data_IF_087359868797
#
_entry.id   IF_087359868797
#
_cell.length_a   1.000
_cell.length_b   1.000
_cell.length_c   1.000
_cell.angle_alpha   90.00
_cell.angle_beta   90.00
_cell.angle_gamma   90.00
#
_symmetry.space_group_name_H-M   'P 1'
#
loop_
_entity.id
_entity.type
_entity.pdbx_description
1 polymer ?
#
# COMPACT_ATOMS: atom_id res chain seq x y z
N UNK A 1 -0.07 -11.05 18.48
CA UNK A 1 -1.30 -12.01 17.74
C UNK A 1 -0.37 -12.70 16.45
N UNK A 2 -0.53 -13.20 16.00
CA UNK A 2 0.01 -14.14 14.80
C UNK A 2 -0.40 -12.96 13.92
N UNK A 3 0.24 -12.63 12.67
CA UNK A 3 -0.02 -11.94 11.53
C UNK A 3 0.59 -12.96 10.52
N UNK A 4 -0.19 -12.62 9.18
CA UNK A 4 0.61 -13.04 8.12
C UNK A 4 0.40 -11.82 6.74
N UNK A 5 1.70 -11.58 6.55
CA UNK A 5 1.59 -10.75 5.72
C UNK A 5 2.13 -10.70 4.31
N UNK A 6 1.77 -10.48 3.43
CA UNK A 6 1.66 -10.72 1.74
C UNK A 6 1.85 -9.47 1.35
N UNK A 7 3.17 -9.31 0.12
CA UNK A 7 3.75 -7.98 -0.30
C UNK A 7 4.90 -7.67 0.39
N UNK A 8 5.51 -8.63 1.47
CA UNK A 8 6.93 -8.16 2.69
C UNK A 8 7.83 -7.70 2.00
N UNK A 9 8.07 -8.21 0.19
CA UNK A 9 9.12 -7.62 -0.17
C UNK A 9 9.18 -6.30 -0.61
N UNK A 10 7.74 -5.51 -0.70
CA UNK A 10 7.51 -4.38 -1.09
C UNK A 10 7.48 -3.65 -0.02
N UNK A 11 7.61 -2.39 -0.76
CA UNK A 11 7.74 -0.37 0.24
C UNK A 11 6.89 -0.56 1.26
N UNK A 12 5.33 -0.58 1.33
CA UNK A 12 4.66 -0.69 2.62
C UNK A 12 4.62 -2.52 3.14
N UNK A 13 4.53 -3.04 2.62
CA UNK A 13 4.52 -4.85 3.13
C UNK A 13 5.53 -4.83 3.80
N UNK A 14 7.00 -4.52 3.55
CA UNK A 14 8.21 -4.25 4.42
C UNK A 14 8.21 -3.32 5.91
N UNK A 15 7.72 -2.31 5.35
CA UNK A 15 7.49 -1.05 6.71
C UNK A 15 6.35 -1.69 7.78
N UNK A 16 5.46 -2.36 7.09
CA UNK A 16 4.08 -2.94 7.88
C UNK A 16 5.23 -4.30 8.71
N UNK A 17 5.84 -5.22 8.27
CA UNK A 17 6.49 -6.43 8.48
C UNK A 17 7.59 -6.02 10.16
N UNK A 18 8.00 -4.85 9.30
CA UNK A 18 8.89 -4.25 10.51
C UNK A 18 8.46 -3.97 11.64
N UNK A 19 7.48 -2.82 11.43
CA UNK A 19 6.19 -2.46 12.58
C UNK A 19 5.89 -3.77 13.68
N UNK A 20 4.96 -4.24 13.16
CA UNK A 20 4.81 -5.22 13.69
C UNK A 20 5.43 -6.33 14.72
N UNK A 21 6.82 -6.61 13.82
CA UNK A 21 7.32 -7.68 14.57
C UNK A 21 7.96 -6.82 15.57
N UNK A 22 8.43 -5.19 15.62
CA UNK A 22 8.56 -4.63 16.71
C UNK A 22 7.69 -4.49 18.07
N UNK A 23 6.94 -4.37 17.40
CA UNK A 23 4.93 -4.19 18.21
C UNK A 23 5.16 -5.35 19.55
N UNK A 24 6.17 -6.52 19.10
CA UNK A 24 5.79 -8.35 19.48
C UNK A 24 4.88 -9.06 19.13
N UNK A 25 4.61 -8.62 17.62
CA UNK A 25 3.87 -9.79 17.18
C UNK A 25 4.26 -10.74 16.72
N UNK A 26 3.83 -11.85 16.56
CA UNK A 26 4.65 -13.20 15.73
C UNK A 26 4.07 -12.48 14.42
N UNK A 27 4.87 -12.58 13.04
CA UNK A 27 4.71 -11.80 11.82
C UNK A 27 4.83 -13.36 10.99
N UNK A 28 4.21 -13.99 9.87
CA UNK A 28 4.30 -14.85 9.02
C UNK A 28 4.67 -13.97 7.67
N UNK A 29 5.54 -14.13 7.03
CA UNK A 29 5.41 -13.86 5.51
C UNK A 29 5.24 -14.62 4.38
N UNK A 30 4.35 -14.72 3.20
CA UNK A 30 4.13 -15.36 2.90
C UNK A 30 4.66 -14.72 1.01
N UNK A 31 5.63 -15.27 0.82
CA UNK A 31 6.76 -14.71 -0.41
C UNK A 31 6.64 -15.71 -1.11
N UNK A 32 6.79 -14.95 -2.50
CA UNK A 32 7.32 -15.86 -3.59
C UNK A 32 8.79 -16.25 -4.08
N UNK A 33 8.73 -17.98 -4.21
CA UNK A 33 10.28 -17.91 -4.52
C UNK A 33 11.32 -17.29 -4.31
N UNK A 34 11.09 -16.47 -5.62
CA UNK A 34 12.36 -15.52 -6.18
C UNK A 34 12.10 -14.09 -5.44
N UNK A 35 11.13 -14.35 -4.37
CA UNK A 35 11.36 -12.81 -3.46
C UNK A 35 12.80 -12.31 -3.12
N UNK A 36 12.53 -10.99 -2.86
CA UNK A 36 14.31 -10.98 -2.08
C UNK A 36 13.56 -9.27 -1.34
N UNK A 37 14.60 -10.08 -0.53
CA UNK A 37 14.07 -9.18 1.12
C UNK A 37 15.06 -8.15 1.19
N UNK A 38 15.76 -7.44 0.53
CA UNK A 38 16.61 -6.63 0.25
C UNK A 38 16.24 -5.66 1.35
N UNK A 39 15.22 -4.84 1.85
CA UNK A 39 14.39 -4.02 2.75
C UNK A 39 14.15 -4.78 3.96
N UNK A 40 14.54 -5.81 3.90
CA UNK A 40 14.42 -6.69 5.77
C UNK A 40 15.84 -7.12 6.13
N UNK A 41 16.68 -6.60 5.41
CA UNK A 41 18.25 -7.18 5.42
C UNK A 41 18.38 -7.35 6.88
N UNK A 42 19.39 -8.34 7.45
CA UNK A 42 19.77 -8.52 8.80
C UNK A 42 18.28 -8.60 9.89
N UNK A 43 17.40 -8.88 9.60
CA UNK A 43 16.17 -8.97 10.15
C UNK A 43 15.09 -9.99 9.62
N UNK A 44 15.63 -10.90 8.62
CA UNK A 44 14.72 -12.22 8.25
C UNK A 44 14.76 -13.25 9.05
N UNK A 45 15.60 -13.55 9.46
CA UNK A 45 14.97 -14.29 10.50
C UNK A 45 14.50 -14.48 12.01
N UNK A 46 14.06 -12.99 11.81
CA UNK A 46 12.71 -12.97 12.83
C UNK A 46 11.20 -13.40 12.60
N UNK A 47 11.38 -13.58 11.20
CA UNK A 47 10.20 -14.32 10.27
C UNK A 47 9.82 -15.28 10.31
N UNK A 48 8.50 -15.68 10.16
CA UNK A 48 8.10 -16.91 9.34
C UNK A 48 8.19 -17.01 8.49
N UNK A 49 8.91 -17.63 7.69
CA UNK A 49 9.31 -17.25 6.15
C UNK A 49 8.69 -18.52 5.29
N UNK A 50 7.35 -18.00 4.85
CA UNK A 50 7.06 -19.31 3.67
C UNK A 50 6.89 -18.80 2.39
N UNK A 51 8.08 -19.43 1.69
CA UNK A 51 8.35 -19.45 0.27
C UNK A 51 7.86 -20.60 -0.67
N UNK A 52 6.59 -20.33 -1.30
CA UNK A 52 5.53 -21.21 -1.54
C UNK A 52 5.33 -21.37 -2.79
N UNK A 53 5.48 -22.21 -4.07
CA UNK A 53 5.82 -22.56 -5.36
C UNK A 53 4.42 -22.89 -5.79
N UNK A 54 3.59 -23.54 -5.02
CA UNK A 54 2.01 -24.64 -5.37
C UNK A 54 1.09 -23.67 -4.02
N UNK A 55 -0.05 -24.06 -4.39
CA UNK A 55 -1.48 -23.20 -3.86
C UNK A 55 -1.23 -24.38 -2.56
N UNK A 56 -1.10 -25.39 -2.75
CA UNK A 56 -1.02 -26.51 -1.22
C UNK A 56 -0.32 -26.17 -0.23
N UNK A 57 1.02 -25.76 -0.31
CA UNK A 57 2.53 -24.93 0.01
C UNK A 57 1.66 -23.60 1.08
N UNK A 58 1.27 -23.23 0.12
CA UNK A 58 -0.01 -21.62 0.82
C UNK A 58 -1.01 -21.76 1.74
N UNK A 59 -1.55 -22.93 1.57
CA UNK A 59 -2.55 -23.23 2.18
C UNK A 59 -1.58 -24.21 4.02
N UNK A 60 -0.74 -24.62 3.36
CA UNK A 60 0.59 -25.26 4.88
C UNK A 60 0.50 -24.30 5.62
N UNK A 61 1.13 -23.38 4.93
CA UNK A 61 1.80 -22.42 5.36
C UNK A 61 1.06 -21.01 6.29
N UNK A 62 -0.20 -21.02 5.89
CA UNK A 62 -1.04 -20.30 6.09
C UNK A 62 -1.88 -21.04 7.65
N UNK A 63 -1.92 -22.45 7.73
CA UNK A 63 -2.52 -23.42 8.85
C UNK A 63 -1.41 -23.41 9.84
N UNK A 64 0.14 -23.59 9.77
CA UNK A 64 1.23 -23.60 10.51
C UNK A 64 1.26 -22.39 10.77
N UNK A 65 0.56 -20.80 10.28
CA UNK A 65 0.66 -19.31 10.76
C UNK A 65 -0.84 -19.53 12.09
N UNK A 66 -1.83 -20.15 11.72
CA UNK A 66 -2.57 -19.74 12.23
C UNK A 66 -3.25 -18.34 12.10
N UNK A 67 -3.21 -17.37 11.54
CA UNK A 67 -3.09 -16.07 11.55
C UNK A 67 -4.05 -15.40 12.32
N UNK A 68 -4.44 -14.05 13.50
CA UNK A 68 -5.26 -13.51 14.00
C UNK A 68 -6.31 -12.38 13.07
N UNK A 69 -5.00 -11.99 12.42
CA UNK A 69 -4.99 -11.10 10.74
C UNK A 69 -4.38 -11.31 9.70
N UNK A 70 -4.68 -10.96 8.93
CA UNK A 70 -3.93 -11.03 7.27
C UNK A 70 -3.98 -9.68 6.68
N UNK A 71 -2.65 -9.42 6.28
CA UNK A 71 -2.45 -8.07 5.72
C UNK A 71 -2.12 -7.94 4.83
N UNK A 72 -2.51 -8.23 3.72
CA UNK A 72 -2.55 -8.20 1.85
C UNK A 72 -2.20 -7.42 1.40
N UNK A 73 -1.00 -6.84 1.00
CA UNK A 73 -0.43 -5.69 0.28
C UNK A 73 0.16 -6.44 -0.95
N UNK A 74 0.39 -7.83 -1.64
CA UNK A 74 0.78 -8.14 -2.85
C UNK A 74 0.14 -7.16 -3.69
N UNK A 75 0.88 -6.77 -4.76
CA UNK A 75 -0.18 -6.28 -6.41
C UNK A 75 1.07 -6.51 -7.45
N UNK A 76 0.81 -6.43 -9.03
CA UNK A 76 1.06 -6.27 -9.97
C UNK A 76 0.69 -5.05 -10.21
N UNK A 77 0.83 -3.95 -10.23
CA UNK A 77 0.92 -2.28 -11.18
C UNK A 77 0.57 -2.66 -12.45
N UNK A 78 1.07 -3.15 -13.47
CA UNK A 78 0.72 -3.23 -15.09
C UNK A 78 2.01 -1.96 -15.31
N UNK A 79 3.03 -1.63 -14.85
CA UNK A 79 4.36 -1.04 -15.04
C UNK A 79 5.56 -1.29 -15.30
N UNK A 80 5.55 -2.67 -15.29
CA UNK A 80 6.69 -3.34 -15.69
C UNK A 80 6.24 -4.15 -16.69
N UNK A 81 5.21 -3.85 -17.68
CA UNK A 81 4.73 -5.08 -18.84
C UNK A 81 4.37 -6.01 -18.50
N UNK A 82 3.82 -6.25 -17.04
CA UNK A 82 3.52 -7.59 -16.71
C UNK A 82 1.74 -8.02 -17.57
N UNK A 83 1.77 -9.14 -18.13
CA UNK A 83 0.56 -9.18 -18.70
C UNK A 83 -0.57 -9.04 -17.99
N UNK A 84 -1.72 -9.25 -18.67
CA UNK A 84 -3.09 -9.52 -18.19
C UNK A 84 -3.45 -10.50 -17.31
N UNK A 85 -2.96 -11.56 -17.53
CA UNK A 85 -2.80 -13.11 -17.09
C UNK A 85 -1.86 -12.86 -15.51
N UNK A 86 -0.55 -12.23 -15.62
CA UNK A 86 0.12 -11.58 -14.34
C UNK A 86 -0.56 -11.23 -13.23
N UNK A 87 -1.09 -9.52 -14.01
CA UNK A 87 -2.12 -8.61 -12.90
C UNK A 87 -3.18 -9.72 -12.51
N UNK A 88 -3.78 -10.16 -13.34
CA UNK A 88 -5.04 -10.79 -12.56
C UNK A 88 -4.52 -12.08 -11.64
N UNK A 89 -3.79 -13.10 -12.01
CA UNK A 89 -2.98 -14.32 -10.82
C UNK A 89 -1.95 -13.35 -9.28
N UNK A 90 -1.91 -12.49 -9.82
CA UNK A 90 -1.34 -11.83 -8.69
C UNK A 90 -2.12 -10.52 -8.02
N UNK A 91 -3.19 -10.08 -8.48
CA UNK A 91 -4.43 -8.72 -7.84
C UNK A 91 -5.59 -9.57 -7.49
N UNK A 92 -5.62 -11.15 -8.00
CA UNK A 92 -7.00 -11.59 -8.07
C UNK A 92 -6.91 -13.17 -7.31
N UNK A 93 -6.15 -14.32 -8.29
CA UNK A 93 -6.04 -15.82 -8.12
C UNK A 93 -5.27 -16.12 -6.77
N UNK A 94 -4.32 -15.27 -6.76
CA UNK A 94 -3.38 -15.42 -5.38
C UNK A 94 -4.39 -14.61 -4.24
N UNK A 95 -4.93 -13.77 -4.33
CA UNK A 95 -5.55 -12.96 -2.88
C UNK A 95 -6.89 -14.05 -2.74
N UNK A 96 -7.57 -14.64 -3.95
CA UNK A 96 -8.40 -15.63 -3.73
C UNK A 96 -7.85 -17.13 -2.70
N UNK A 97 -6.53 -17.42 -3.36
CA UNK A 97 -6.51 -18.45 -2.57
C UNK A 97 -5.67 -18.50 -0.99
N UNK A 98 -5.48 -17.72 -0.36
CA UNK A 98 -5.57 -16.68 0.93
C UNK A 98 -6.57 -16.68 1.33
N UNK A 99 -7.78 -16.39 1.16
CA UNK A 99 -9.24 -16.03 1.30
C UNK A 99 -9.49 -17.43 1.59
N UNK A 100 -9.64 -18.38 1.14
CA UNK A 100 -10.00 -19.96 0.86
C UNK A 100 -9.41 -20.64 2.30
N UNK A 101 -7.70 -20.50 2.19
CA UNK A 101 -7.04 -21.06 3.31
C UNK A 101 -7.22 -20.01 4.42
N UNK A 102 -7.63 -19.06 4.87
CA UNK A 102 -7.96 -18.42 6.06
C UNK A 102 -9.55 -18.63 6.64
N UNK A 103 -10.15 -19.16 5.70
CA UNK A 103 -11.87 -19.29 5.68
C UNK A 103 -11.50 -20.69 6.46
N UNK A 104 -10.80 -21.55 6.71
CA UNK A 104 -10.72 -23.10 7.19
C UNK A 104 -9.70 -22.80 8.41
N UNK A 105 -9.28 -21.78 8.70
CA UNK A 105 -8.90 -21.66 10.07
C UNK A 105 -10.10 -21.40 10.77
N UNK A 106 -9.94 -22.34 12.35
CA UNK A 106 -10.63 -22.32 13.44
C UNK A 106 -10.66 -21.10 14.22
N UNK A 107 -10.94 -20.35 14.29
CA UNK A 107 -11.07 -18.71 15.05
C UNK A 107 -11.08 -18.01 13.85
N UNK A 108 -11.79 -16.55 14.78
CA UNK A 108 -12.24 -15.34 14.11
C UNK A 108 -10.65 -15.12 13.01
N UNK A 109 -10.59 -14.82 11.88
CA UNK A 109 -9.50 -13.71 11.11
C UNK A 109 -10.15 -12.44 11.04
N UNK A 110 -9.51 -11.82 10.92
CA UNK A 110 -9.37 -10.17 10.04
C UNK A 110 -8.56 -10.00 9.09
N UNK A 111 -8.87 -9.87 8.08
CA UNK A 111 -8.36 -9.80 7.04
C UNK A 111 -8.54 -8.23 6.65
N UNK A 112 -7.30 -8.01 6.28
CA UNK A 112 -7.28 -5.97 6.13
C UNK A 112 -6.58 -6.24 4.21
N UNK A 113 -7.10 -5.93 3.96
CA UNK A 113 -6.60 -5.61 1.98
C UNK A 113 -6.42 -4.32 1.95
N UNK A 114 -5.36 -4.08 1.13
CA UNK A 114 -4.52 -2.57 0.20
C UNK A 114 -5.10 -2.42 -0.55
N UNK A 115 -6.95 -1.96 -0.77
CA UNK A 115 -7.56 -1.39 -2.10
C UNK A 115 -6.35 -0.38 -2.46
N UNK A 116 -7.67 -0.07 -3.53
CA UNK A 116 -6.74 1.51 -4.28
C UNK A 116 -8.46 2.23 -4.55
N UNK A 117 -8.11 3.52 -4.28
CA UNK A 117 -9.30 4.82 -4.81
C UNK A 117 -9.45 4.73 -6.25
N UNK A 118 -8.69 4.46 -7.15
CA UNK A 118 -8.55 4.89 -8.02
C UNK A 118 -10.26 3.53 -9.02
N UNK A 119 -10.81 4.40 -10.07
CA UNK A 119 -12.52 3.71 -10.58
C UNK A 119 -11.50 2.37 -10.93
N UNK A 120 -11.94 1.26 -11.35
CA UNK A 120 -11.71 0.47 -12.09
C UNK A 120 -11.56 -0.10 -13.75
N UNK A 121 -12.15 1.08 -13.88
CA UNK A 121 -12.45 1.20 -15.30
C UNK A 121 -10.75 2.28 -16.08
N UNK A 122 -10.22 2.22 -14.82
CA UNK A 122 -8.56 3.28 -14.69
C UNK A 122 -7.86 2.33 -15.37
N UNK A 123 -7.42 1.36 -14.93
CA UNK A 123 -6.95 -0.26 -15.60
C UNK A 123 -6.95 -1.24 -14.99
N UNK A 124 -6.19 -2.77 -15.37
CA UNK A 124 -6.33 -3.78 -14.88
C UNK A 124 -6.25 -3.76 -13.38
N UNK A 125 -4.55 -2.79 -13.09
CA UNK A 125 -4.90 -2.97 -11.71
C UNK A 125 -5.79 -2.59 -11.08
N UNK A 126 -6.52 -1.74 -11.46
CA UNK A 126 -7.36 -1.18 -11.03
C UNK A 126 -8.68 -2.11 -10.39
N UNK A 127 -8.85 -2.87 -11.59
CA UNK A 127 -10.16 -3.63 -11.82
C UNK A 127 -9.61 -4.97 -11.22
N UNK A 128 -8.55 -5.37 -11.27
CA UNK A 128 -7.87 -6.43 -10.33
C UNK A 128 -8.56 -6.38 -9.28
N UNK A 129 -8.06 -5.30 -8.25
CA UNK A 129 -8.22 -4.77 -7.19
C UNK A 129 -9.93 -4.65 -6.46
N UNK A 130 -10.45 -3.61 -7.12
CA UNK A 130 -12.04 -4.31 -7.00
C UNK A 130 -12.81 -5.37 -7.13
N UNK A 131 -12.38 -6.42 -8.17
CA UNK A 131 -12.79 -7.44 -7.99
C UNK A 131 -12.95 -8.62 -6.72
N UNK A 132 -11.27 -8.45 -6.28
CA UNK A 132 -11.09 -9.26 -5.13
C UNK A 132 -11.54 -8.32 -3.82
N UNK A 133 -11.92 -7.05 -4.17
CA UNK A 133 -12.63 -6.48 -2.78
C UNK A 133 -14.21 -6.72 -2.50
N UNK A 134 -14.45 -7.37 -4.05
CA UNK A 134 -15.95 -7.77 -4.29
C UNK A 134 -16.05 -9.11 -3.48
N UNK A 135 -15.28 -10.20 -4.17
CA UNK A 135 -14.78 -11.19 -2.88
C UNK A 135 -14.74 -11.26 -1.74
N UNK A 136 -13.93 -10.86 -1.07
CA UNK A 136 -13.86 -10.58 0.14
C UNK A 136 -14.85 -10.05 0.90
N UNK A 137 -15.92 -9.04 0.67
CA UNK A 137 -17.21 -8.50 1.08
C UNK A 137 -18.11 -9.51 0.94
N UNK A 138 -18.74 -10.57 -0.21
CA UNK A 138 -19.16 -11.20 -0.68
C UNK A 138 -18.83 -12.74 0.77
N UNK A 139 -17.53 -12.95 0.97
CA UNK A 139 -17.34 -14.06 2.10
C UNK A 139 -17.16 -13.85 3.33
N UNK A 140 -17.32 -12.60 3.41
CA UNK A 140 -17.58 -11.62 5.02
C UNK A 140 -18.65 -11.80 5.23
N UNK A 141 -19.70 -11.45 4.38
CA UNK A 141 -21.19 -11.27 4.36
C UNK A 141 -21.48 -12.94 4.68
N UNK A 142 -20.87 -14.03 4.42
CA UNK A 142 -21.70 -15.17 4.74
C UNK A 142 -20.76 -15.63 5.67
N UNK A 143 -19.85 -15.56 6.37
CA UNK A 143 -18.92 -15.82 7.37
C UNK A 143 -19.30 -15.90 9.05
N UNK A 144 -20.37 -15.33 9.33
CA UNK A 144 -21.16 -15.34 10.47
C UNK A 144 -20.38 -14.70 11.95
N UNK A 145 -19.71 -13.73 11.17
CA UNK A 145 -18.36 -13.27 12.21
C UNK A 145 -16.88 -13.44 12.44
N UNK A 146 -17.07 -15.13 12.02
CA UNK A 146 -16.06 -15.73 12.07
C UNK A 146 -14.68 -14.93 11.28
N UNK A 147 -14.92 -13.99 9.73
CA UNK A 147 -13.95 -13.48 8.56
C UNK A 147 -14.93 -12.13 8.92
N UNK A 148 -13.64 -11.40 9.04
CA UNK A 148 -13.88 -9.48 8.97
C UNK A 148 -13.14 -9.48 7.59
N UNK A 149 -13.66 -8.39 6.59
CA UNK A 149 -12.86 -7.96 5.72
C UNK A 149 -12.66 -6.50 5.59
N UNK A 150 -11.73 -5.97 5.84
CA UNK A 150 -11.70 -4.59 5.95
C UNK A 150 -10.76 -4.19 4.62
N UNK A 151 -11.51 -3.50 3.26
CA UNK A 151 -10.52 -2.65 2.56
C UNK A 151 -10.13 -1.56 2.66
N UNK A 152 -9.22 -1.19 2.63
CA UNK A 152 -8.17 0.24 3.04
C UNK A 152 -8.00 0.24 1.71
N UNK A 153 -8.94 1.88 0.93
CA UNK A 153 -8.67 2.93 0.27
C UNK A 153 -7.43 3.64 0.49
N UNK A 154 -6.18 2.91 -0.37
CA UNK A 154 -4.91 4.10 0.33
C UNK A 154 -4.83 4.43 -0.72
N UNK A 155 -4.59 6.00 -0.42
CA UNK A 155 -4.23 7.12 -1.34
C UNK A 155 -2.56 6.84 -1.51
N UNK A 156 -2.11 8.14 -2.61
CA UNK A 156 -0.40 7.71 -2.86
C UNK A 156 0.51 8.32 -1.71
N UNK A 157 0.61 6.39 -1.59
CA UNK A 157 2.08 6.55 -0.04
C UNK A 157 3.12 7.22 -0.87
N UNK A 158 3.89 7.95 0.12
CA UNK A 158 5.37 7.94 -0.08
C UNK A 158 6.43 7.53 0.85
N UNK A 159 7.75 7.72 1.02
CA UNK A 159 8.66 8.11 1.50
C UNK A 159 9.92 7.26 1.13
N UNK A 160 10.65 7.05 2.45
CA UNK A 160 12.48 6.75 2.13
C UNK A 160 12.31 5.12 1.01
N UNK A 161 13.10 5.30 0.26
CA UNK A 161 13.09 3.68 -0.30
C UNK A 161 11.82 3.50 -1.26
N UNK A 162 11.10 4.51 -1.59
CA UNK A 162 9.71 4.09 -2.74
C UNK A 162 10.58 3.79 -4.06
N UNK A 163 9.95 3.25 -4.64
CA UNK A 163 9.79 2.81 -6.33
C UNK A 163 10.08 3.77 -6.84
N UNK A 164 11.10 4.17 -7.41
CA UNK A 164 11.25 4.96 -8.42
C UNK A 164 10.80 5.24 -10.00
N UNK A 165 9.95 4.13 -9.98
CA UNK A 165 9.09 4.33 -11.04
C UNK A 165 7.68 5.21 -10.79
N UNK A 166 7.95 5.65 -9.34
CA UNK A 166 6.66 6.28 -9.17
C UNK A 166 6.79 7.53 -9.61
N UNK A 167 5.46 8.34 -9.49
CA UNK A 167 5.93 9.72 -10.03
C UNK A 167 6.48 10.68 -9.04
N UNK A 168 6.31 10.37 -7.65
CA UNK A 168 6.92 11.11 -6.50
C UNK A 168 8.25 11.51 -6.04
N UNK A 169 9.18 9.81 -6.95
CA UNK A 169 9.80 9.67 -6.32
C UNK A 169 10.92 9.85 -7.50
N UNK A 170 10.25 10.02 -8.87
CA UNK A 170 11.02 10.26 -9.76
C UNK A 170 11.13 11.71 -9.65
N UNK A 171 10.47 12.68 -9.54
CA UNK A 171 10.32 14.17 -9.45
C UNK A 171 11.15 14.36 -8.15
N UNK A 172 11.13 13.70 -6.78
CA UNK A 172 12.19 14.25 -6.08
C UNK A 172 13.85 13.71 -5.98
N UNK A 173 13.80 12.39 -6.96
CA UNK A 173 15.40 12.27 -7.58
C UNK A 173 15.55 13.22 -8.85
N UNK A 174 15.06 13.71 -9.96
CA UNK A 174 14.90 14.68 -10.28
C UNK A 174 15.61 15.90 -10.04
N UNK A 175 14.75 16.36 -9.24
CA UNK A 175 14.93 17.97 -8.41
C UNK A 175 16.21 17.73 -7.38
N UNK A 176 16.54 16.64 -6.38
CA UNK A 176 17.87 16.71 -6.06
C UNK A 176 19.15 16.20 -6.84
N UNK A 177 18.62 15.39 -7.98
CA UNK A 177 19.83 15.65 -8.78
C UNK A 177 20.66 16.62 -9.60
N UNK A 178 19.37 17.60 -9.56
CA UNK A 178 19.70 18.81 -10.54
C UNK A 178 19.47 18.58 -11.95
N UNK A 179 18.37 17.48 -12.41
CA UNK A 179 18.59 17.11 -13.92
C UNK A 179 17.80 18.67 -14.61
N UNK A 180 18.28 19.07 -15.87
CA UNK A 180 18.11 19.78 -16.52
C UNK A 180 16.92 20.54 -16.70
N UNK A 181 16.30 19.63 -17.09
CA UNK A 181 14.54 19.57 -17.50
C UNK A 181 13.67 18.53 -16.83
N UNK A 182 11.92 19.31 -16.27
CA UNK A 182 11.23 18.07 -15.52
C UNK A 182 10.03 18.51 -16.50
N UNK A 183 9.45 17.64 -17.38
CA UNK A 183 8.33 17.80 -18.54
C UNK A 183 7.19 17.21 -17.27
N UNK A 184 5.92 18.39 -17.23
CA UNK A 184 4.72 18.00 -16.59
C UNK A 184 3.72 18.31 -17.07
N UNK A 185 2.51 17.60 -16.75
CA UNK A 185 1.43 18.30 -17.18
C UNK A 185 1.30 19.72 -16.52
N UNK A 186 0.33 19.91 -17.21
CA UNK A 186 -0.29 21.33 -16.03
C UNK A 186 -0.48 21.39 -14.48
N UNK A 187 -0.36 20.04 -14.21
CA UNK A 187 -0.35 20.38 -12.60
C UNK A 187 -1.91 20.42 -11.92
N UNK A 188 -2.51 20.57 -12.24
CA UNK A 188 -3.91 21.07 -11.39
C UNK A 188 -4.95 19.87 -11.07
N UNK A 189 -4.46 18.33 -11.40
CA UNK A 189 -5.05 17.48 -10.84
C UNK A 189 -4.68 17.32 -8.96
N UNK A 190 -5.54 17.10 -8.41
CA UNK A 190 -5.49 17.30 -6.90
C UNK A 190 -5.49 15.44 -6.61
N UNK A 191 -4.12 15.16 -5.63
CA UNK A 191 -3.85 14.37 -5.24
C UNK A 191 -3.40 14.28 -3.54
N UNK A 192 -4.29 13.71 -2.81
CA UNK A 192 -3.79 13.24 -1.60
C UNK A 192 -2.19 12.42 -1.26
N UNK A 193 -1.51 12.72 -0.78
CA UNK A 193 -0.26 12.55 -0.92
C UNK A 193 0.36 11.84 1.22
N UNK A 194 0.47 10.64 1.37
CA UNK A 194 0.32 10.66 3.18
C UNK A 194 1.58 9.36 3.05
N UNK A 195 2.18 10.11 3.73
CA UNK A 195 3.66 9.62 3.97
C UNK A 195 3.77 8.72 4.74
N UNK A 196 4.88 7.47 4.71
CA UNK A 196 4.85 5.53 5.02
C UNK A 196 4.35 5.42 6.36
N UNK A 197 4.80 6.54 7.29
CA UNK A 197 5.03 5.70 8.72
C UNK A 197 3.13 6.03 9.32
N UNK A 198 2.49 7.14 8.12
CA UNK A 198 1.40 7.48 8.46
C UNK A 198 0.34 6.13 8.85
N UNK A 199 0.97 6.09 6.75
CA UNK A 199 0.34 5.05 6.40
C UNK A 199 -0.07 3.54 7.68
N UNK A 200 1.81 3.19 8.33
CA UNK A 200 2.06 2.23 8.87
C UNK A 200 1.14 2.36 10.44
N UNK A 201 1.00 3.43 10.85
CA UNK A 201 0.12 4.07 11.87
C UNK A 201 -1.42 3.71 11.47
N UNK A 202 -2.25 3.66 10.40
CA UNK A 202 -3.09 3.46 10.27
C UNK A 202 -3.47 2.22 10.19
N UNK A 203 -2.32 1.40 9.10
CA UNK A 203 -2.71 0.36 9.76
C UNK A 203 -2.82 -0.80 10.95
N UNK A 204 -2.02 -0.12 11.49
CA UNK A 204 -2.13 -0.61 13.54
C UNK A 204 -2.89 0.17 14.31
N UNK A 205 -3.56 1.05 13.80
CA UNK A 205 -4.94 1.31 14.32
C UNK A 205 -5.92 0.76 14.05
N UNK A 206 -6.19 0.04 12.42
CA UNK A 206 -7.01 -0.70 11.79
C UNK A 206 -6.85 -2.38 13.08
N UNK A 207 -6.18 -2.75 12.79
CA UNK A 207 -5.34 -3.98 13.75
C UNK A 207 -5.96 -3.74 15.03
N UNK A 208 -5.52 -2.76 15.95
CA UNK A 208 -6.02 -2.18 17.24
C UNK A 208 -7.46 -2.31 17.73
N UNK A 209 -8.10 -1.74 16.43
CA UNK A 209 -9.67 -1.61 16.76
C UNK A 209 -10.48 -2.50 15.85
N UNK A 210 -10.02 -3.48 15.38
CA UNK A 210 -10.29 -4.95 14.33
C UNK A 210 -11.89 -5.65 14.85
N UNK A 211 -12.10 -5.32 16.55
CA UNK A 211 -13.06 -5.80 16.87
C UNK A 211 -14.36 -4.58 17.28
N UNK A 212 -13.84 -3.38 16.87
CA UNK A 212 -14.80 -2.39 17.11
C UNK A 212 -15.76 -2.33 15.66
N UNK A 213 -14.61 -2.67 14.98
CA UNK A 213 -15.62 -2.64 13.15
C UNK A 213 -16.42 -4.16 12.56
N UNK A 214 -17.34 -2.86 11.83
CA UNK A 214 -18.38 -4.34 10.81
C UNK A 214 -17.32 -5.24 10.24
N UNK A 215 -18.13 -6.00 9.80
CA UNK A 215 -17.78 -7.36 9.43
C UNK A 215 -17.12 -7.51 7.80
N UNK A 216 -17.92 -6.50 7.37
CA UNK A 216 -16.86 -5.83 6.00
C UNK A 216 -17.18 -4.02 6.34
N UNK A 217 -16.25 -3.40 5.16
CA UNK A 217 -15.42 -2.33 5.57
C UNK A 217 -15.06 -1.91 4.97
N UNK A 218 -15.32 -0.55 3.53
CA UNK A 218 -14.32 0.38 3.21
C UNK A 218 -13.85 1.07 3.54
N UNK A 219 -12.63 1.67 4.27
CA UNK A 219 -11.82 2.85 4.99
C UNK A 219 -10.78 3.60 3.88
N UNK A 220 -10.90 4.50 3.93
CA UNK A 220 -10.08 5.86 2.95
C UNK A 220 -8.96 5.99 4.09
N UNK A 221 -7.86 5.55 3.47
CA UNK A 221 -6.56 5.77 4.56
C UNK A 221 -5.27 7.00 3.70
N UNK A 222 -5.58 8.61 3.34
CA UNK A 222 -4.82 9.49 3.39
C UNK A 222 -4.40 10.62 4.48
N UNK A 223 -4.00 11.63 3.94
CA UNK A 223 -3.65 12.81 4.77
C UNK A 223 -4.47 13.57 5.14
N UNK A 224 -6.21 13.11 4.23
CA UNK A 224 -7.30 14.16 4.39
C UNK A 224 -6.72 15.47 3.73
N UNK A 225 -5.50 15.82 3.18
CA UNK A 225 -5.07 17.04 2.50
C UNK A 225 -4.43 16.76 1.33
N UNK A 226 -4.84 17.58 -0.25
CA UNK A 226 -4.90 17.37 -1.23
C UNK A 226 -4.57 18.44 -1.81
N UNK A 227 -2.99 18.58 -1.86
CA UNK A 227 -2.28 19.79 -2.97
C UNK A 227 -2.31 19.48 -4.31
N UNK A 228 -2.56 20.25 -5.39
CA UNK A 228 -1.88 20.08 -6.45
C UNK A 228 -1.17 19.22 -6.88
N UNK A 229 -0.82 18.62 -7.86
CA UNK A 229 0.54 17.86 -8.78
C UNK A 229 1.65 19.02 -8.75
N UNK A 230 0.87 20.18 -9.27
CA UNK A 230 1.69 21.66 -9.43
C UNK A 230 2.68 22.16 -7.63
N UNK A 231 1.97 22.65 -6.67
CA UNK A 231 2.09 22.19 -5.42
C UNK A 231 3.21 21.56 -5.05
N UNK A 232 3.11 20.15 -4.98
CA UNK A 232 3.47 19.47 -4.67
C UNK A 232 4.66 19.27 -5.62
N UNK A 233 5.08 19.50 -6.74
CA UNK A 233 6.49 19.62 -7.61
C UNK A 233 6.84 20.81 -7.13
N UNK A 234 6.35 21.99 -6.96
CA UNK A 234 7.34 23.47 -6.29
C UNK A 234 8.07 23.17 -4.54
N UNK A 235 7.02 21.96 -4.29
CA UNK A 235 7.14 21.90 -2.92
C UNK A 235 8.43 21.18 -2.82
N UNK A 236 8.78 20.03 -3.69
CA UNK A 236 9.79 19.47 -3.96
C UNK A 236 11.31 19.91 -4.60
N UNK A 237 10.56 21.30 -5.26
CA UNK A 237 11.75 21.76 -6.04
C UNK A 237 12.22 22.63 -5.22
N UNK A 238 11.73 23.37 -4.35
CA UNK A 238 11.94 24.20 -3.18
C UNK A 238 12.76 23.59 -2.02
N UNK A 239 12.40 22.22 -1.74
CA UNK A 239 13.38 21.25 -0.50
C UNK A 239 14.63 20.81 -0.80
N UNK A 240 14.76 20.71 -2.62
CA UNK A 240 15.74 20.50 -2.95
C UNK A 240 16.64 21.30 -3.35
N UNK A 241 16.17 22.94 -3.04
CA UNK A 241 16.70 23.72 -3.94
C UNK A 241 17.56 23.91 -5.30
N UNK A 242 16.78 22.87 -5.75
CA UNK A 242 16.90 22.74 -7.35
C UNK A 242 16.76 23.80 -8.10
N UNK A 243 17.79 23.52 -9.48
CA UNK A 243 17.64 24.35 -10.29
C UNK A 243 17.37 23.66 -11.35
N UNK A 244 16.26 22.42 -11.48
CA UNK A 244 15.62 22.14 -12.57
C UNK A 244 14.57 22.97 -13.43
N UNK A 245 14.32 23.10 -14.38
CA UNK A 245 12.96 23.56 -15.31
C UNK A 245 12.33 22.69 -15.09
N UNK A 246 11.16 23.61 -14.43
CA UNK A 246 9.47 22.60 -14.16
C UNK A 246 8.84 23.27 -15.28
N UNK A 247 8.54 22.51 -16.34
CA UNK A 247 7.83 22.58 -17.50
C UNK A 247 6.62 22.33 -17.32
N UNK A 248 5.51 22.83 -17.11
CA UNK A 248 4.30 22.54 -16.69
C UNK A 248 3.74 22.85 -17.80
N UNK A 249 3.07 22.18 -18.38
CA UNK A 249 1.82 21.58 -19.77
C UNK A 249 2.93 21.08 -20.42
N UNK A 250 4.35 20.73 -20.37
CA UNK A 250 4.29 20.04 -21.69
C UNK A 250 4.21 18.89 -22.26
N UNK A 251 3.66 18.23 -21.10
CA UNK A 251 2.68 16.83 -21.57
C UNK A 251 1.25 17.02 -21.38
N UNK A 252 0.05 15.91 -22.30
CA UNK A 252 -0.74 16.10 -21.68
C UNK A 252 -1.35 15.87 -20.62
N UNK A 253 -2.96 15.11 -20.67
CA UNK A 253 -3.22 14.50 -19.42
C UNK A 253 -3.60 13.37 -19.85
N UNK A 254 -3.76 12.38 -19.00
CA UNK A 254 -3.84 10.75 -19.67
C UNK A 254 -5.21 11.03 -19.66
N UNK A 255 -5.39 10.03 -20.88
CA UNK A 255 -7.31 9.70 -21.11
C UNK A 255 -8.04 9.57 -19.88
N UNK A 256 -9.04 9.96 -19.21
CA UNK A 256 -10.11 9.62 -17.85
C UNK A 256 -8.85 10.17 -16.77
N UNK A 257 -7.93 11.01 -17.00
CA UNK A 257 -7.43 11.22 -15.62
C UNK A 257 -8.28 11.79 -14.71
N UNK A 258 -8.32 11.15 -13.43
CA UNK A 258 -8.92 11.56 -12.34
C UNK A 258 -8.60 13.12 -11.62
N UNK A 259 -9.13 14.12 -12.01
CA UNK A 259 -8.36 15.40 -11.60
C UNK A 259 -8.49 15.68 -10.02
N UNK A 260 -9.79 14.88 -9.40
CA UNK A 260 -9.30 14.75 -7.92
C UNK A 260 -9.56 13.83 -7.25
N UNK A 261 -8.29 13.42 -6.51
CA UNK A 261 -8.37 12.56 -5.76
C UNK A 261 -8.17 12.70 -4.00
N UNK A 262 -8.51 12.47 -3.25
CA UNK A 262 -8.74 13.00 -1.49
C UNK A 262 -9.67 11.70 -0.87
N UNK A 263 -8.66 11.74 -0.08
CA UNK A 263 -9.40 10.56 0.94
C UNK A 263 -10.17 11.35 1.74
N UNK A 264 -11.74 10.97 2.54
CA UNK A 264 -12.53 11.24 3.60
C UNK A 264 -12.06 10.33 4.58
N UNK A 265 -11.29 10.84 5.77
CA UNK A 265 -10.12 10.72 7.09
C UNK A 265 -11.26 10.17 8.10
N UNK A 266 -12.79 10.70 7.63
CA UNK A 266 -13.72 10.77 9.29
C UNK A 266 -13.50 9.44 9.69
N UNK A 267 -13.94 8.70 9.01
CA UNK A 267 -13.75 6.95 9.84
C UNK A 267 -12.47 6.55 10.52
N UNK A 268 -11.42 7.02 9.97
CA UNK A 268 -10.26 6.93 10.45
C UNK A 268 -9.61 7.80 11.82
N UNK A 269 -10.72 8.81 12.04
CA UNK A 269 -10.52 9.96 13.00
C UNK A 269 -11.70 9.34 14.58
N UNK A 270 -12.50 9.08 13.90
CA UNK A 270 -13.53 8.30 14.37
C UNK A 270 -12.76 6.75 14.88
N UNK A 271 -12.05 6.73 14.50
CA UNK A 271 -11.04 4.65 15.39
C UNK A 271 -10.21 5.85 16.31
N UNK A 272 -9.75 6.92 16.38
CA UNK A 272 -8.76 7.51 17.17
C UNK A 272 -7.69 7.80 16.56
N UNK A 273 -7.24 7.79 14.78
CA UNK A 273 -6.17 8.26 14.21
C UNK A 273 -6.46 9.49 13.27
N UNK A 274 -5.38 9.65 13.24
CA UNK A 274 -5.14 10.87 12.51
C UNK A 274 -3.64 11.01 12.09
N UNK A 275 -3.53 11.50 10.44
CA UNK A 275 -2.17 11.65 9.87
C UNK A 275 -1.33 12.81 11.02
N UNK A 276 0.09 12.49 10.89
CA UNK A 276 0.71 13.52 11.68
C UNK A 276 2.14 13.86 10.46
N UNK A 277 2.12 13.73 9.73
CA UNK A 277 3.14 14.07 8.51
C UNK A 277 2.16 15.11 7.78
N UNK A 278 2.59 16.42 7.75
CA UNK A 278 1.98 17.55 6.43
C UNK A 278 2.87 16.93 5.37
N UNK A 279 2.91 17.14 3.94
CA UNK A 279 3.63 16.92 3.17
C UNK A 279 4.99 17.43 2.72
N UNK A 280 5.40 18.61 3.55
CA UNK A 280 6.10 19.01 3.65
C UNK A 280 7.31 18.30 5.13
N UNK A 281 6.72 18.26 5.84
CA UNK A 281 7.50 17.62 6.85
C UNK A 281 7.63 15.76 6.33
N UNK A 282 7.10 15.42 5.90
CA UNK A 282 7.25 13.39 4.91
C UNK A 282 8.46 13.70 3.49
N UNK A 283 8.09 15.12 3.25
CA UNK A 283 9.02 15.24 2.31
C UNK A 283 10.33 15.85 2.47
N UNK A 284 10.95 16.78 3.82
CA UNK A 284 11.87 16.31 4.69
C UNK A 284 12.61 15.30 4.76
N UNK A 285 11.53 14.63 5.78
CA UNK A 285 12.07 13.20 6.02
C UNK A 285 12.32 12.17 5.51
N UNK A 286 11.84 12.18 4.09
CA UNK A 286 12.15 11.32 2.70
C UNK A 286 13.75 11.86 2.28
N UNK A 287 13.78 13.44 2.00
CA UNK A 287 15.07 13.74 1.80
C UNK A 287 16.55 13.39 3.00
N UNK A 288 15.96 13.16 3.89
CA UNK A 288 16.92 13.33 5.23
C UNK A 288 17.51 11.51 5.23
N UNK A 289 16.40 10.44 5.04
CA UNK A 289 16.57 9.46 5.11
C UNK A 289 16.73 8.77 3.90
N UNK A 290 17.10 9.03 2.53
CA UNK A 290 17.85 8.73 1.51
C UNK A 290 18.72 9.55 0.98
N UNK A 291 19.01 10.32 1.42
CA UNK A 291 20.57 11.19 0.62
C UNK A 291 20.74 11.83 1.74
N UNK A 292 21.00 11.66 3.06
CA UNK A 292 22.19 12.14 4.16
C UNK A 292 22.70 10.67 4.45
N UNK A 293 23.78 10.39 3.69
CA UNK A 293 25.16 9.81 4.06
C UNK A 293 25.79 10.65 5.39
#
# INVERSE_FOLDING_TARGET
MNLLITGASGFLGSALALHFLEAGHRVGLLLRPTSQLARLRGREGAFALGRCNSDQEIEEFISSIEPDAVIHTACAYGRQSESLVTINDTNLRFGLLILQAVLRVKKPVTFINTGTVLDANVSPYALTKHQFAQWGRFLASQSAHQFRFVNVLLQHMYGPGDDPSKFMTHVLQTCRRNEPTLKLTAGEQIRDFIYIDDVVSAYSTLLEKRNDLINTVDIEVGSGAAPSIREFVQTVHKLTTSNTELQFGALPYRPNEPMRLQADITHMIALGWQPKFSLELGLRRTLELEFNE
#
